data_IF_317043633663
#
_entry.id   IF_317043633663
#
_cell.length_a   1.000
_cell.length_b   1.000
_cell.length_c   1.000
_cell.angle_alpha   90.00
_cell.angle_beta   90.00
_cell.angle_gamma   90.00
#
_symmetry.space_group_name_H-M   'P 1'
#
loop_
_entity.id
_entity.type
_entity.pdbx_description
1 polymer ?
#
# COMPACT_ATOMS: atom_id res chain seq x y z
N UNK A 1 0.24 -3.87 -64.45
CA UNK A 1 -0.40 -4.46 -63.67
C UNK A 1 -0.48 -5.29 -62.63
N UNK A 2 0.28 -5.04 -61.82
CA UNK A 2 0.66 -5.31 -60.14
C UNK A 2 -0.09 -4.09 -59.27
N UNK A 3 -0.61 -3.32 -59.63
CA UNK A 3 -1.24 -2.45 -58.42
C UNK A 3 -3.25 -2.60 -58.50
N UNK A 4 -3.50 -3.22 -59.23
CA UNK A 4 -5.02 -3.48 -59.31
C UNK A 4 -5.16 -5.09 -57.88
N UNK A 5 -4.22 -5.76 -57.87
CA UNK A 5 -4.25 -6.74 -56.89
C UNK A 5 -3.97 -6.74 -55.59
N UNK A 6 -3.29 -5.68 -55.22
CA UNK A 6 -2.84 -5.60 -53.99
C UNK A 6 -4.20 -4.84 -53.44
N UNK A 7 -4.76 -4.33 -53.96
CA UNK A 7 -5.68 -2.87 -53.14
C UNK A 7 -6.82 -4.14 -53.32
N UNK A 8 -7.13 -5.03 -53.75
CA UNK A 8 -8.05 -5.85 -53.42
C UNK A 8 -8.38 -7.00 -52.63
N UNK A 9 -6.86 -7.18 -52.00
CA UNK A 9 -6.32 -8.19 -50.95
C UNK A 9 -6.15 -7.28 -50.24
N UNK A 10 -6.25 -6.04 -49.73
CA UNK A 10 -6.17 -5.55 -48.24
C UNK A 10 -8.06 -4.81 -48.29
N UNK A 11 -8.64 -4.66 -49.43
CA UNK A 11 -10.12 -4.08 -49.10
C UNK A 11 -10.85 -5.51 -48.48
N UNK A 12 -10.95 -6.96 -49.17
CA UNK A 12 -10.83 -7.94 -48.92
C UNK A 12 -10.62 -8.41 -47.13
N UNK A 13 -9.18 -7.97 -46.69
CA UNK A 13 -8.68 -8.66 -45.24
C UNK A 13 -9.66 -7.75 -44.75
N UNK A 14 -9.49 -6.13 -44.63
CA UNK A 14 -10.51 -5.05 -44.18
C UNK A 14 -12.13 -5.85 -44.23
N UNK A 15 -12.20 -6.01 -45.22
CA UNK A 15 -13.69 -6.52 -45.17
C UNK A 15 -14.31 -7.69 -44.09
N UNK A 16 -13.40 -8.77 -44.18
CA UNK A 16 -13.18 -9.84 -43.35
C UNK A 16 -13.11 -9.65 -41.61
N UNK A 17 -12.40 -8.76 -41.76
CA UNK A 17 -11.74 -8.62 -40.03
C UNK A 17 -13.40 -7.14 -39.55
N UNK A 18 -13.92 -6.65 -40.24
CA UNK A 18 -15.37 -5.81 -39.57
C UNK A 18 -16.19 -7.05 -40.00
N UNK A 19 -16.43 -8.05 -40.75
CA UNK A 19 -17.51 -8.42 -40.76
C UNK A 19 -17.05 -10.11 -39.51
N UNK A 20 -16.01 -10.25 -39.20
CA UNK A 20 -15.36 -10.67 -37.65
C UNK A 20 -15.91 -10.21 -36.55
N UNK A 21 -15.46 -8.70 -36.56
CA UNK A 21 -15.75 -7.90 -35.57
C UNK A 21 -17.16 -7.72 -35.09
N UNK A 22 -18.19 -7.40 -36.10
CA UNK A 22 -19.35 -7.32 -36.03
C UNK A 22 -19.98 -8.93 -35.78
N UNK A 23 -19.74 -9.97 -36.45
CA UNK A 23 -20.01 -11.25 -35.87
C UNK A 23 -19.86 -11.42 -34.31
N UNK A 24 -18.56 -11.33 -33.66
CA UNK A 24 -18.42 -11.28 -32.33
C UNK A 24 -19.27 -10.42 -31.63
N UNK A 25 -19.32 -9.08 -32.07
CA UNK A 25 -20.57 -8.42 -31.21
C UNK A 25 -21.78 -8.77 -30.81
N UNK A 26 -22.27 -9.66 -32.17
CA UNK A 26 -23.48 -10.27 -32.15
C UNK A 26 -23.61 -11.43 -31.62
N UNK A 27 -22.62 -12.60 -31.66
CA UNK A 27 -22.23 -13.82 -31.07
C UNK A 27 -22.26 -13.24 -29.38
N UNK A 28 -21.40 -11.81 -29.40
CA UNK A 28 -21.42 -12.01 -27.80
C UNK A 28 -22.69 -11.35 -26.99
N UNK A 29 -23.29 -10.90 -27.55
CA UNK A 29 -24.94 -9.86 -27.16
C UNK A 29 -25.63 -11.56 -27.36
N UNK A 30 -25.72 -12.28 -28.03
CA UNK A 30 -26.39 -13.33 -28.29
C UNK A 30 -26.34 -14.27 -27.35
N UNK A 31 -24.85 -15.01 -26.94
CA UNK A 31 -24.56 -15.92 -25.88
C UNK A 31 -25.33 -15.01 -24.48
N UNK A 32 -24.65 -14.36 -24.58
CA UNK A 32 -25.33 -13.22 -22.92
C UNK A 32 -27.00 -13.35 -22.97
N UNK A 33 -27.75 -13.11 -24.17
CA UNK A 33 -28.80 -13.01 -24.03
C UNK A 33 -29.95 -14.26 -23.56
N UNK A 34 -29.02 -15.47 -24.30
CA UNK A 34 -29.36 -17.19 -24.57
C UNK A 34 -28.98 -17.37 -22.81
N UNK A 35 -27.84 -17.01 -22.42
CA UNK A 35 -27.09 -17.74 -20.98
C UNK A 35 -28.40 -17.01 -20.37
N UNK A 36 -28.88 -15.66 -20.28
CA UNK A 36 -29.96 -15.02 -19.55
C UNK A 36 -31.31 -15.71 -19.30
N UNK A 37 -31.69 -15.92 -20.29
CA UNK A 37 -32.58 -16.81 -20.77
C UNK A 37 -32.32 -18.35 -20.17
N UNK A 38 -31.61 -19.12 -20.00
CA UNK A 38 -31.22 -20.23 -19.58
C UNK A 38 -31.16 -20.76 -17.87
N UNK A 39 -30.75 -19.23 -17.46
CA UNK A 39 -31.03 -19.39 -16.00
C UNK A 39 -32.07 -19.28 -15.66
N UNK A 40 -32.87 -18.81 -15.72
CA UNK A 40 -34.05 -18.39 -15.80
C UNK A 40 -35.70 -19.21 -15.97
N UNK A 41 -35.11 -20.33 -16.75
CA UNK A 41 -36.43 -21.33 -17.50
C UNK A 41 -36.06 -22.83 -16.86
N UNK A 42 -35.09 -23.14 -16.51
CA UNK A 42 -35.04 -24.96 -16.60
C UNK A 42 -35.49 -26.06 -17.46
N UNK A 43 -35.54 -25.02 -18.46
CA UNK A 43 -35.74 -26.14 -19.59
C UNK A 43 -34.70 -26.41 -20.80
N UNK A 44 -34.18 -27.12 -21.43
CA UNK A 44 -33.30 -27.95 -22.00
C UNK A 44 -34.25 -27.76 -23.40
N UNK A 45 -33.62 -26.08 -24.13
CA UNK A 45 -34.42 -26.31 -25.45
C UNK A 45 -33.08 -26.46 -26.50
N UNK A 46 -33.30 -28.07 -27.42
CA UNK A 46 -32.87 -28.20 -28.57
C UNK A 46 -33.44 -27.24 -29.36
N UNK A 47 -31.70 -27.16 -29.50
CA UNK A 47 -30.92 -26.28 -31.21
C UNK A 47 -32.01 -26.68 -32.44
N UNK A 48 -32.18 -25.52 -32.71
CA UNK A 48 -32.80 -25.71 -34.54
C UNK A 48 -31.88 -26.23 -35.60
N UNK A 49 -32.70 -27.03 -36.24
CA UNK A 49 -31.41 -27.76 -37.16
C UNK A 49 -30.58 -25.89 -37.82
N UNK A 50 -31.43 -24.87 -38.17
CA UNK A 50 -30.35 -23.39 -38.55
C UNK A 50 -29.36 -23.40 -37.45
N UNK A 51 -29.29 -23.32 -36.10
CA UNK A 51 -28.28 -23.22 -35.17
C UNK A 51 -27.52 -24.26 -35.36
N UNK A 52 -27.67 -25.49 -35.19
CA UNK A 52 -26.93 -26.53 -35.38
C UNK A 52 -26.18 -26.72 -36.83
N UNK A 53 -26.78 -26.28 -37.82
CA UNK A 53 -25.77 -25.68 -39.30
C UNK A 53 -24.97 -24.97 -38.96
N UNK A 54 -25.40 -23.51 -38.28
CA UNK A 54 -24.42 -22.53 -37.68
C UNK A 54 -22.97 -22.86 -36.94
N UNK A 55 -23.61 -23.54 -35.77
CA UNK A 55 -22.61 -24.38 -35.08
C UNK A 55 -21.78 -25.08 -35.84
N UNK A 56 -21.65 -26.49 -36.60
CA UNK A 56 -21.42 -26.90 -37.50
C UNK A 56 -20.65 -26.39 -38.75
N UNK A 57 -20.52 -24.93 -38.81
CA UNK A 57 -19.60 -24.42 -39.33
C UNK A 57 -18.83 -23.48 -38.47
N UNK A 58 -18.89 -23.37 -37.12
CA UNK A 58 -18.17 -23.27 -36.42
C UNK A 58 -16.92 -24.15 -36.55
N UNK A 59 -15.63 -24.30 -37.08
CA UNK A 59 -15.21 -25.69 -37.16
C UNK A 59 -13.98 -24.83 -35.90
N UNK A 60 -14.01 -26.20 -34.82
CA UNK A 60 -13.55 -25.57 -33.18
C UNK A 60 -11.79 -26.38 -33.49
N UNK A 61 -11.72 -26.81 -34.62
CA UNK A 61 -10.23 -27.37 -34.98
C UNK A 61 -9.25 -26.38 -35.58
N UNK A 62 -10.62 -25.26 -36.22
CA UNK A 62 -9.63 -24.38 -36.85
C UNK A 62 -9.15 -23.08 -36.31
N UNK A 63 -10.39 -22.80 -34.67
CA UNK A 63 -9.80 -21.93 -34.05
C UNK A 63 -8.86 -22.62 -32.93
N UNK A 64 -8.55 -23.95 -32.76
CA UNK A 64 -7.43 -24.30 -31.89
C UNK A 64 -6.37 -24.31 -32.78
N UNK A 65 -6.42 -24.98 -34.36
CA UNK A 65 -5.15 -24.29 -35.12
C UNK A 65 -4.84 -22.90 -34.75
N UNK A 66 -5.46 -21.78 -34.97
CA UNK A 66 -5.02 -20.57 -34.49
C UNK A 66 -4.46 -20.06 -33.56
N UNK A 67 -4.94 -20.81 -32.21
CA UNK A 67 -4.80 -20.49 -31.21
C UNK A 67 -2.99 -21.45 -31.00
N UNK A 68 -3.08 -22.48 -31.48
CA UNK A 68 -1.44 -22.80 -31.94
C UNK A 68 -0.91 -22.53 -32.78
N UNK A 69 -0.85 -21.28 -33.46
CA UNK A 69 -0.26 -20.81 -34.54
C UNK A 69 1.24 -20.44 -33.88
N UNK A 70 2.44 -20.76 -34.75
CA UNK A 70 3.63 -19.90 -34.44
C UNK A 70 3.51 -18.68 -33.65
N UNK A 71 3.15 -17.83 -34.21
CA UNK A 71 3.06 -16.67 -34.21
C UNK A 71 2.06 -16.05 -32.70
N UNK A 72 0.85 -16.60 -32.76
CA UNK A 72 0.17 -16.33 -31.23
C UNK A 72 0.96 -17.06 -30.26
N UNK A 73 1.42 -18.12 -30.44
CA UNK A 73 2.41 -18.82 -29.02
C UNK A 73 3.38 -17.61 -28.95
N UNK A 74 3.85 -17.73 -30.18
CA UNK A 74 5.14 -16.45 -29.51
C UNK A 74 4.82 -14.97 -28.98
N UNK A 75 3.31 -14.69 -29.19
CA UNK A 75 3.24 -13.25 -28.76
C UNK A 75 2.45 -13.36 -27.03
N UNK A 76 2.10 -14.71 -26.95
CA UNK A 76 1.96 -14.69 -25.40
C UNK A 76 3.32 -15.57 -24.68
N UNK A 77 4.15 -15.78 -25.41
CA UNK A 77 5.37 -15.91 -24.60
C UNK A 77 6.19 -14.67 -24.14
N UNK A 78 5.99 -13.45 -24.89
CA UNK A 78 6.51 -12.14 -25.30
C UNK A 78 5.37 -11.76 -24.09
N UNK A 79 4.41 -11.68 -24.05
CA UNK A 79 3.72 -10.83 -22.98
C UNK A 79 4.05 -11.77 -21.83
N UNK A 80 4.21 -12.92 -21.69
CA UNK A 80 4.70 -13.40 -20.15
C UNK A 80 6.03 -12.98 -19.54
N UNK A 81 6.72 -12.80 -20.98
CA UNK A 81 8.71 -12.68 -20.47
C UNK A 81 8.43 -11.22 -19.73
N UNK A 82 7.19 -10.16 -20.51
CA UNK A 82 7.58 -8.63 -20.21
C UNK A 82 7.10 -8.60 -19.02
N UNK A 83 5.77 -9.48 -18.69
CA UNK A 83 4.85 -8.83 -17.23
C UNK A 83 5.99 -9.94 -16.38
N UNK A 84 6.76 -10.67 -16.37
CA UNK A 84 7.40 -11.41 -15.34
C UNK A 84 8.55 -10.30 -15.26
N UNK A 85 8.82 -9.43 -15.71
CA UNK A 85 10.16 -8.70 -15.81
C UNK A 85 9.54 -7.15 -14.94
N UNK A 86 8.34 -6.61 -15.78
CA UNK A 86 7.84 -5.65 -15.03
C UNK A 86 6.74 -5.48 -13.94
N UNK A 87 5.78 -6.60 -13.81
CA UNK A 87 5.34 -7.03 -13.01
C UNK A 87 3.80 -5.97 -13.45
N UNK A 88 4.06 -5.27 -14.60
CA UNK A 88 2.78 -4.65 -15.00
C UNK A 88 1.52 -4.88 -15.48
N UNK A 89 0.14 -4.39 -15.48
CA UNK A 89 -0.84 -4.94 -15.88
C UNK A 89 -1.21 -5.79 -16.92
N UNK A 90 -1.40 -7.31 -17.21
CA UNK A 90 -1.50 -7.77 -18.75
C UNK A 90 -1.86 -6.94 -19.62
N UNK A 91 -2.94 -6.01 -19.47
CA UNK A 91 -3.84 -5.29 -20.44
C UNK A 91 -2.78 -4.02 -20.90
N UNK A 92 -1.94 -3.81 -19.84
CA UNK A 92 -1.14 -2.09 -20.25
C UNK A 92 0.80 -3.49 -20.93
N UNK A 93 0.69 -4.15 -20.41
CA UNK A 93 1.94 -5.25 -21.07
C UNK A 93 1.78 -5.26 -22.49
N UNK A 94 0.35 -5.99 -22.98
CA UNK A 94 0.15 -6.39 -24.49
C UNK A 94 -0.01 -4.54 -25.02
N UNK A 95 -0.79 -3.72 -24.74
CA UNK A 95 -0.55 -2.40 -25.42
C UNK A 95 0.47 -1.96 -25.80
N UNK A 96 1.27 -1.99 -25.17
CA UNK A 96 2.98 -1.30 -24.85
C UNK A 96 3.65 -2.47 -25.64
N UNK A 97 3.20 -3.86 -25.91
CA UNK A 97 3.63 -4.77 -26.80
C UNK A 97 3.42 -4.39 -27.99
N UNK A 98 1.86 -4.12 -27.96
CA UNK A 98 1.62 -3.92 -29.81
C UNK A 98 1.98 -2.35 -30.24
N UNK A 99 2.27 -1.54 -29.46
CA UNK A 99 2.60 -0.12 -30.02
C UNK A 99 3.96 -0.02 -30.49
N UNK A 100 4.88 -0.76 -29.41
CA UNK A 100 6.38 -1.26 -29.63
C UNK A 100 6.32 -2.23 -30.74
N UNK A 101 5.55 -2.51 -31.59
CA UNK A 101 5.49 -3.30 -32.86
C UNK A 101 6.41 -5.10 -31.79
N UNK A 102 5.74 -5.22 -30.84
CA UNK A 102 6.36 -6.37 -30.14
C UNK A 102 7.95 -6.52 -29.80
N UNK A 103 9.12 -5.49 -29.62
CA UNK A 103 9.97 -5.36 -28.91
C UNK A 103 9.75 -4.78 -27.52
N UNK A 104 10.64 -5.77 -26.98
CA UNK A 104 10.53 -6.29 -24.98
C UNK A 104 11.02 -5.07 -24.67
N UNK A 105 12.33 -4.52 -25.14
CA UNK A 105 12.97 -3.06 -24.63
C UNK A 105 12.33 -2.15 -24.54
N UNK A 106 11.70 -1.69 -25.96
CA UNK A 106 10.61 -0.27 -26.30
C UNK A 106 9.76 -0.90 -25.44
N UNK A 107 9.01 -1.60 -25.53
CA UNK A 107 7.54 -2.07 -24.83
C UNK A 107 8.44 -1.89 -22.98
N UNK A 108 9.45 -1.99 -22.84
CA UNK A 108 9.50 -1.65 -20.76
C UNK A 108 9.74 -0.52 -21.05
N UNK A 109 10.55 0.27 -21.95
CA UNK A 109 10.66 1.91 -21.99
C UNK A 109 9.17 2.68 -21.94
N UNK A 110 8.47 2.15 -22.61
CA UNK A 110 7.20 2.73 -22.99
C UNK A 110 5.83 2.31 -21.69
N UNK A 111 6.32 0.96 -21.36
CA UNK A 111 5.38 1.16 -19.95
C UNK A 111 5.75 1.69 -19.08
N UNK A 112 7.16 2.04 -18.39
CA UNK A 112 7.85 3.04 -17.75
C UNK A 112 7.07 4.41 -17.63
N UNK A 113 6.90 5.13 -18.93
CA UNK A 113 6.30 6.14 -19.21
C UNK A 113 4.76 6.48 -19.24
N UNK A 114 3.99 5.38 -19.65
CA UNK A 114 2.74 5.04 -19.39
C UNK A 114 2.27 5.26 -18.23
N UNK A 115 3.04 4.46 -17.24
CA UNK A 115 3.08 4.03 -15.53
C UNK A 115 2.73 5.09 -14.99
N UNK A 116 3.60 6.02 -15.10
CA UNK A 116 3.91 7.18 -14.44
C UNK A 116 2.24 8.34 -14.73
N UNK A 117 2.29 8.74 -15.89
CA UNK A 117 0.88 9.06 -16.08
C UNK A 117 -0.56 8.66 -15.12
N UNK A 118 -0.34 7.18 -15.75
CA UNK A 118 -1.68 6.45 -14.92
C UNK A 118 -1.57 6.42 -13.33
N UNK A 119 -0.37 6.08 -12.60
CA UNK A 119 -0.12 6.74 -11.26
C UNK A 119 -0.67 8.22 -11.10
N UNK A 120 -0.67 9.44 -12.08
CA UNK A 120 -1.10 10.07 -11.80
C UNK A 120 -2.66 10.68 -11.72
N UNK A 121 -3.05 9.84 -12.51
CA UNK A 121 -4.52 9.50 -12.44
C UNK A 121 -5.33 9.34 -11.85
N UNK A 122 -4.27 8.41 -10.83
CA UNK A 122 -5.00 7.21 -9.77
C UNK A 122 -5.17 8.18 -8.51
N UNK A 123 -3.71 9.26 -8.25
CA UNK A 123 -3.05 9.91 -7.27
C UNK A 123 -4.31 10.33 -6.22
N UNK A 124 -5.37 10.61 -6.86
CA UNK A 124 -6.88 11.49 -6.25
C UNK A 124 -7.65 10.21 -5.49
N UNK A 125 -7.68 8.90 -5.95
CA UNK A 125 -8.24 8.04 -5.12
C UNK A 125 -7.70 7.73 -3.37
N UNK A 126 -8.66 7.46 -2.40
CA UNK A 126 -8.06 7.18 -1.19
C UNK A 126 -7.51 6.06 -0.95
N UNK A 127 -6.27 6.34 -0.49
CA UNK A 127 -5.24 4.81 -0.03
C UNK A 127 -4.77 5.28 1.56
N UNK A 128 -5.97 4.57 1.97
CA UNK A 128 -6.40 4.38 3.71
C UNK A 128 -5.36 2.82 4.33
N UNK A 129 -5.17 2.16 3.47
CA UNK A 129 -4.60 0.86 3.42
C UNK A 129 -2.89 1.01 3.76
N UNK A 130 -1.93 0.26 3.86
CA UNK A 130 -0.56 0.48 3.59
C UNK A 130 0.15 -0.24 4.88
N UNK A 131 1.26 -0.24 4.98
CA UNK A 131 2.30 -0.61 6.25
C UNK A 131 2.77 0.75 6.26
N UNK A 132 3.10 0.64 8.01
CA UNK A 132 4.01 1.70 8.61
C UNK A 132 5.32 0.69 8.37
N UNK A 133 6.57 1.52 8.21
CA UNK A 133 7.50 1.05 8.75
C UNK A 133 8.51 1.85 9.26
N UNK A 134 9.65 1.06 10.34
CA UNK A 134 10.68 1.50 11.04
C UNK A 134 11.87 1.15 11.32
N UNK A 135 12.95 2.51 11.00
CA UNK A 135 14.14 2.16 10.67
C UNK A 135 14.71 2.79 12.45
N UNK A 136 16.00 2.03 12.78
CA UNK A 136 16.47 2.62 14.26
C UNK A 136 17.72 2.64 13.61
N UNK A 137 18.47 3.52 14.68
CA UNK A 137 19.93 3.74 14.90
C UNK A 137 19.82 3.83 16.24
N UNK A 138 21.33 4.12 17.13
CA UNK A 138 21.83 4.26 18.28
C UNK A 138 21.01 5.71 18.72
N UNK A 139 21.13 6.97 17.74
CA UNK A 139 20.57 8.02 18.06
C UNK A 139 18.62 8.17 18.04
N UNK A 140 18.50 7.56 17.08
CA UNK A 140 16.84 7.84 16.81
C UNK A 140 15.85 6.85 15.83
N UNK A 141 15.06 6.89 16.33
CA UNK A 141 13.87 6.01 15.26
C UNK A 141 13.50 6.98 14.23
N UNK A 142 12.98 6.82 13.15
CA UNK A 142 12.46 6.46 11.70
C UNK A 142 10.78 6.03 11.73
N UNK A 143 9.91 6.25 11.76
CA UNK A 143 8.76 6.10 11.18
C UNK A 143 8.52 6.59 9.87
N UNK A 144 7.61 5.62 9.07
CA UNK A 144 7.06 6.19 7.74
C UNK A 144 6.13 5.46 7.71
N UNK A 145 4.75 6.27 7.09
CA UNK A 145 3.28 5.22 6.62
C UNK A 145 3.36 5.45 5.23
N UNK A 146 3.27 4.68 4.57
CA UNK A 146 3.22 4.33 3.02
C UNK A 146 1.80 3.48 2.89
N UNK A 147 1.11 4.17 2.20
CA UNK A 147 -0.38 4.27 2.13
C UNK A 147 -0.46 3.42 0.25
N UNK A 148 -1.36 2.72 0.47
CA UNK A 148 -2.20 2.09 -1.00
C UNK A 148 -3.54 2.02 -0.84
N UNK A 149 -4.28 1.57 -1.36
CA UNK A 149 -5.97 1.60 -1.87
C UNK A 149 -6.35 0.25 -1.22
N UNK A 150 -5.26 -0.82 -1.29
CA UNK A 150 -5.93 -2.27 -0.83
C UNK A 150 -4.94 -2.87 -0.03
N UNK A 151 -5.47 -3.99 1.13
CA UNK A 151 -4.59 -4.63 1.88
C UNK A 151 -3.81 -6.04 1.05
N UNK A 152 -4.07 -6.23 -0.24
CA UNK A 152 -3.35 -6.72 -1.24
C UNK A 152 -1.90 -6.24 -1.73
N UNK A 153 -2.49 -4.98 -1.86
CA UNK A 153 -1.03 -4.06 -2.31
C UNK A 153 0.34 -3.99 -1.00
N UNK A 154 -0.42 -4.00 0.19
CA UNK A 154 -0.01 -3.26 1.02
C UNK A 154 1.06 -5.02 1.32
N UNK A 155 0.31 -5.89 1.11
CA UNK A 155 1.38 -7.07 1.57
C UNK A 155 2.08 -7.75 0.42
N UNK A 156 2.49 -7.01 -0.77
CA UNK A 156 3.18 -6.98 -1.68
C UNK A 156 4.68 -7.08 -1.49
N UNK A 157 5.75 -7.63 -1.95
CA UNK A 157 6.92 -7.79 -1.51
C UNK A 157 7.48 -6.32 -1.95
N UNK A 158 7.67 -5.62 -2.92
CA UNK A 158 7.94 -4.51 -3.73
C UNK A 158 7.38 -3.35 -2.63
N UNK A 159 6.00 -3.14 -2.32
CA UNK A 159 5.61 -2.22 -1.53
C UNK A 159 6.40 -1.83 -0.02
N UNK A 160 6.51 -3.21 0.50
CA UNK A 160 7.37 -3.73 1.64
C UNK A 160 8.78 -3.03 1.25
N UNK A 161 9.06 -3.09 0.43
CA UNK A 161 10.33 -3.06 -0.03
C UNK A 161 10.71 -1.89 0.21
N UNK A 162 9.96 -1.09 -1.15
CA UNK A 162 9.97 0.34 -0.93
C UNK A 162 10.00 1.03 0.77
N UNK A 163 8.60 0.67 1.44
CA UNK A 163 8.57 1.19 2.80
C UNK A 163 9.80 1.35 3.51
N UNK A 164 10.31 -0.03 3.73
CA UNK A 164 11.74 -0.01 4.07
C UNK A 164 12.70 0.74 3.83
N UNK A 165 12.82 0.64 2.13
CA UNK A 165 14.04 1.87 2.13
C UNK A 165 13.99 3.13 2.24
N UNK A 166 12.65 3.35 2.25
CA UNK A 166 12.09 4.94 2.53
C UNK A 166 12.57 5.12 4.39
N UNK A 167 11.72 4.40 4.85
CA UNK A 167 12.54 4.43 6.36
C UNK A 167 13.66 4.45 7.06
N UNK A 168 14.73 3.95 6.37
CA UNK A 168 15.93 3.86 6.14
C UNK A 168 16.92 5.39 5.90
N UNK A 169 15.93 5.55 4.80
CA UNK A 169 16.57 7.11 4.40
C UNK A 169 15.96 8.22 5.12
N UNK A 170 15.13 8.26 5.88
CA UNK A 170 14.32 9.24 6.76
C UNK A 170 15.13 8.86 8.03
N UNK A 171 15.60 7.96 8.55
CA UNK A 171 16.55 7.87 9.61
C UNK A 171 18.22 8.83 9.29
N UNK A 172 18.75 8.94 7.87
CA UNK A 172 19.45 9.15 7.73
C UNK A 172 19.63 10.61 7.26
N UNK A 173 18.42 11.31 7.52
CA UNK A 173 17.75 12.71 7.38
C UNK A 173 18.58 13.57 8.66
N UNK A 174 19.41 14.66 8.41
CA UNK A 174 19.87 14.70 9.43
C UNK A 174 19.51 15.98 10.07
N UNK A 175 19.69 16.67 11.59
CA UNK A 175 18.55 17.39 12.26
C UNK A 175 19.66 19.17 11.98
N UNK A 176 19.50 19.79 10.40
CA UNK A 176 20.54 20.36 9.99
C UNK A 176 20.09 22.01 10.93
N UNK A 177 18.34 21.78 11.11
CA UNK A 177 17.92 23.11 11.48
C UNK A 177 17.37 23.20 13.14
N UNK A 178 16.85 22.33 13.99
CA UNK A 178 16.72 21.88 15.18
C UNK A 178 16.77 20.88 16.15
N UNK A 179 17.74 20.53 16.83
CA UNK A 179 17.04 19.23 17.93
C UNK A 179 16.46 19.49 18.42
N UNK A 180 15.13 18.39 18.06
CA UNK A 180 14.07 18.69 18.70
C UNK A 180 14.26 17.54 19.53
N UNK A 181 13.86 17.68 20.79
CA UNK A 181 13.18 16.83 22.07
C UNK A 181 12.22 16.48 21.49
N UNK A 182 11.94 15.24 21.54
CA UNK A 182 10.98 14.42 21.37
C UNK A 182 10.84 14.01 19.90
N UNK A 183 9.20 14.20 19.48
CA UNK A 183 8.76 13.39 18.15
C UNK A 183 8.52 14.55 17.04
N UNK A 184 9.16 14.48 16.11
CA UNK A 184 9.21 15.89 14.96
C UNK A 184 8.51 14.53 13.95
N UNK A 185 7.40 15.11 13.75
CA UNK A 185 6.44 14.71 12.07
C UNK A 185 7.10 15.07 11.21
N UNK A 186 6.68 14.67 9.91
CA UNK A 186 7.03 14.95 8.77
C UNK A 186 6.52 14.79 7.73
N UNK A 187 5.95 15.44 6.55
CA UNK A 187 5.33 15.61 5.53
C UNK A 187 6.31 14.73 4.30
N UNK A 188 5.42 14.59 3.09
CA UNK A 188 5.99 13.99 1.88
C UNK A 188 7.41 14.73 1.35
N UNK A 189 7.09 16.75 1.70
CA UNK A 189 8.54 17.72 1.35
C UNK A 189 9.58 16.85 1.55
N UNK A 190 9.68 16.66 2.86
CA UNK A 190 11.10 16.28 3.07
C UNK A 190 12.07 15.47 2.74
N UNK A 191 11.38 13.93 2.08
CA UNK A 191 12.04 13.60 1.36
C UNK A 191 11.76 13.03 -0.02
N UNK A 192 10.55 14.05 -0.28
CA UNK A 192 9.81 13.29 -1.85
C UNK A 192 11.38 13.33 -2.80
N UNK A 193 12.19 14.35 -2.69
CA UNK A 193 13.23 15.11 -3.79
C UNK A 193 14.94 14.05 -3.30
N UNK A 194 14.99 13.47 -1.95
CA UNK A 194 15.89 12.67 -1.30
C UNK A 194 16.19 11.90 -2.32
N UNK A 195 17.23 11.38 -2.73
CA UNK A 195 17.95 9.64 -3.35
C UNK A 195 17.57 8.62 -2.86
N UNK A 196 17.18 7.62 -3.47
CA UNK A 196 16.77 6.02 -2.93
C UNK A 196 17.67 5.78 -3.66
N UNK A 197 18.56 4.41 -3.19
CA UNK A 197 19.21 3.38 -3.96
C UNK A 197 18.44 2.48 -3.77
N UNK A 198 17.76 1.79 -4.79
CA UNK A 198 16.76 0.33 -4.54
C UNK A 198 17.55 -0.86 -5.26
N UNK A 199 17.97 -1.77 -4.72
CA UNK A 199 18.13 -3.18 -5.26
C UNK A 199 17.61 -3.91 -4.64
N UNK A 200 15.87 -4.14 -5.25
CA UNK A 200 15.38 -4.96 -5.72
C UNK A 200 15.00 -5.76 -6.82
N UNK A 201 15.13 -6.91 -7.59
CA UNK A 201 14.83 -7.48 -8.85
C UNK A 201 13.76 -6.84 -9.66
N UNK A 202 13.07 -6.24 -9.12
CA UNK A 202 11.85 -5.33 -10.14
C UNK A 202 11.79 -3.99 -9.55
N UNK A 203 12.48 -3.25 -8.57
CA UNK A 203 12.53 -1.63 -8.54
C UNK A 203 14.20 -1.75 -8.14
N UNK A 204 15.25 -1.32 -9.22
CA UNK A 204 16.68 -0.95 -9.16
C UNK A 204 17.06 -0.15 -9.75
N UNK A 205 18.26 0.81 -9.19
CA UNK A 205 19.14 1.61 -8.92
C UNK A 205 18.54 3.14 -8.78
N UNK A 206 19.55 4.15 -8.88
CA UNK A 206 19.20 5.58 -8.04
C UNK A 206 17.57 6.19 -8.60
N UNK A 207 17.09 6.47 -7.80
CA UNK A 207 16.09 7.36 -8.09
C UNK A 207 15.91 8.14 -6.89
N UNK A 208 14.71 9.72 -7.00
CA UNK A 208 13.49 10.12 -6.20
C UNK A 208 12.92 9.24 -4.72
N UNK A 209 12.61 9.70 -3.92
CA UNK A 209 11.58 8.71 -3.07
C UNK A 209 10.22 9.40 -3.82
N UNK A 210 10.03 10.29 -4.58
CA UNK A 210 8.64 10.53 -5.23
C UNK A 210 8.57 10.07 -6.42
N UNK A 211 9.84 9.53 -6.68
CA UNK A 211 9.98 8.70 -8.29
C UNK A 211 9.83 7.23 -8.21
N UNK A 212 10.35 6.51 -6.81
CA UNK A 212 10.24 5.41 -6.69
C UNK A 212 8.65 5.00 -5.87
N UNK A 213 7.97 6.35 -5.24
CA UNK A 213 6.62 5.90 -5.10
C UNK A 213 5.68 6.05 -6.28
N UNK A 214 6.16 6.70 -7.25
CA UNK A 214 4.98 6.75 -8.65
C UNK A 214 5.48 5.40 -9.08
N UNK A 215 6.41 4.96 -9.42
CA UNK A 215 7.00 3.67 -10.49
C UNK A 215 6.11 2.70 -9.19
N UNK A 216 6.25 2.75 -8.21
CA UNK A 216 5.85 1.40 -7.06
C UNK A 216 4.51 1.29 -7.86
N UNK A 217 3.60 2.45 -7.80
CA UNK A 217 2.02 3.07 -8.39
C UNK A 217 1.54 2.83 -9.31
N UNK A 218 2.61 2.65 -10.11
CA UNK A 218 2.32 2.31 -11.79
C UNK A 218 2.72 0.66 -11.63
N UNK A 219 3.60 -0.20 -10.86
CA UNK A 219 3.29 -1.22 -10.90
C UNK A 219 1.99 -2.34 -10.08
N UNK A 220 1.77 -1.96 -9.43
CA UNK A 220 0.50 -1.70 -8.15
C UNK A 220 -0.82 -1.52 -9.02
N UNK A 221 -0.82 -0.71 -10.21
CA UNK A 221 -2.06 -0.11 -10.52
C UNK A 221 -2.84 0.79 -9.74
N UNK A 222 -2.32 0.91 -8.26
CA UNK A 222 -3.39 1.49 -7.31
C UNK A 222 -2.51 2.75 -7.02
N UNK A 223 -3.46 3.46 -6.01
CA UNK A 223 -2.97 4.80 -5.31
C UNK A 223 -1.70 4.30 -4.85
N UNK A 224 -0.75 4.56 -4.89
CA UNK A 224 0.11 4.59 -3.41
C UNK A 224 0.97 6.04 -2.89
N UNK A 225 1.03 6.20 -1.86
CA UNK A 225 1.53 7.39 -1.57
C UNK A 225 2.19 7.59 -0.19
N UNK A 226 3.23 8.32 -0.12
CA UNK A 226 4.01 8.62 1.27
C UNK A 226 3.12 9.79 1.83
N UNK A 227 2.73 9.54 3.15
CA UNK A 227 1.93 10.32 3.92
C UNK A 227 2.21 10.90 4.75
N UNK A 228 2.52 10.07 5.77
CA UNK A 228 3.47 11.19 6.58
C UNK A 228 4.75 9.95 7.30
N UNK A 229 5.82 10.98 8.11
CA UNK A 229 6.65 10.26 8.99
C UNK A 229 6.93 10.84 10.23
N UNK A 230 7.59 10.34 11.34
CA UNK A 230 8.22 10.91 12.20
C UNK A 230 9.41 10.60 12.76
N UNK A 231 10.10 11.04 13.46
CA UNK A 231 11.18 10.85 13.70
C UNK A 231 11.46 11.25 15.51
N UNK A 232 12.02 10.17 16.28
CA UNK A 232 12.54 10.34 17.32
C UNK A 232 13.94 10.46 18.00
N UNK A 233 14.54 11.12 18.62
CA UNK A 233 15.62 11.08 18.94
C UNK A 233 16.17 10.24 20.47
N UNK A 234 16.85 9.48 20.40
CA UNK A 234 17.19 8.93 22.16
C UNK A 234 17.64 10.03 22.57
N UNK A 235 17.24 10.18 24.06
CA UNK A 235 17.55 11.15 25.20
C UNK A 235 18.93 10.78 25.22
N UNK A 236 19.83 11.90 25.79
CA UNK A 236 21.51 11.82 26.09
C UNK A 236 21.58 10.43 26.99
N UNK A 237 20.84 9.78 27.84
CA UNK A 237 20.85 9.27 29.14
C UNK A 237 19.66 8.12 29.04
N UNK A 238 19.46 7.23 28.33
CA UNK A 238 18.17 6.47 27.99
C UNK A 238 18.23 5.37 26.87
N UNK A 239 16.70 4.81 26.63
CA UNK A 239 16.62 4.00 25.28
C UNK A 239 15.51 4.53 24.56
N UNK A 240 15.63 3.36 23.43
CA UNK A 240 14.40 3.62 22.54
C UNK A 240 13.88 2.46 22.41
N UNK A 241 12.98 2.44 22.56
CA UNK A 241 12.39 0.57 22.04
C UNK A 241 10.89 1.23 21.38
N UNK A 242 11.01 0.28 20.48
CA UNK A 242 9.92 0.39 19.44
C UNK A 242 8.72 -1.19 19.25
N UNK A 243 7.60 -1.35 19.47
CA UNK A 243 6.67 -2.09 18.74
C UNK A 243 5.94 -2.10 17.72
N UNK A 244 5.89 -3.21 17.05
CA UNK A 244 5.18 -3.13 15.86
C UNK A 244 3.74 -4.24 15.99
N UNK A 245 2.85 -3.79 15.65
CA UNK A 245 1.95 -5.02 15.84
C UNK A 245 1.53 -5.36 14.43
N UNK A 246 0.98 -6.50 13.76
CA UNK A 246 0.37 -7.25 12.75
C UNK A 246 1.45 -6.89 11.76
N UNK A 247 3.06 -7.33 12.26
CA UNK A 247 3.99 -6.96 11.56
C UNK A 247 4.30 -8.31 10.50
N UNK A 248 4.79 -8.29 9.30
CA UNK A 248 4.50 -9.36 8.59
C UNK A 248 6.33 -9.57 8.12
N UNK A 249 7.12 -8.82 8.51
CA UNK A 249 8.34 -9.07 8.91
C UNK A 249 9.11 -7.92 9.62
N UNK A 250 10.27 -7.64 9.96
CA UNK A 250 10.92 -7.21 11.17
C UNK A 250 10.99 -6.16 10.34
N UNK A 251 11.19 -4.60 11.48
CA UNK A 251 10.60 -3.50 10.53
C UNK A 251 9.17 -2.58 10.13
N UNK A 252 8.32 -4.02 9.65
CA UNK A 252 7.33 -3.44 8.93
C UNK A 252 6.21 -3.98 10.25
N UNK A 253 4.93 -2.87 10.30
CA UNK A 253 3.74 -3.05 11.14
C UNK A 253 2.89 -2.18 10.81
N UNK A 254 1.18 -2.85 11.31
CA UNK A 254 0.29 -2.06 10.74
C UNK A 254 -0.32 -0.52 12.01
N UNK A 255 0.73 -0.80 13.10
CA UNK A 255 0.52 -0.32 14.16
C UNK A 255 2.03 -0.05 14.87
N UNK A 256 2.30 0.65 15.26
CA UNK A 256 3.99 1.10 15.72
C UNK A 256 3.33 1.42 17.39
N UNK A 257 4.08 1.60 18.44
CA UNK A 257 4.83 2.26 19.54
C UNK A 257 5.66 2.34 19.67
N UNK A 258 6.35 3.71 20.07
CA UNK A 258 7.44 4.17 20.39
C UNK A 258 7.82 4.28 21.80
N UNK A 259 8.19 4.27 22.67
CA UNK A 259 8.61 4.44 23.92
C UNK A 259 9.93 5.15 23.92
N UNK A 260 10.33 5.99 24.68
CA UNK A 260 11.35 6.76 24.81
C UNK A 260 11.73 6.70 26.53
N UNK A 261 12.06 6.83 27.01
CA UNK A 261 12.85 6.09 28.64
C UNK A 261 14.02 6.91 28.79
N UNK A 262 14.13 8.03 29.58
CA UNK A 262 15.04 8.48 29.97
C UNK A 262 15.47 8.38 31.41
N UNK A 263 16.80 8.62 31.97
CA UNK A 263 17.80 7.92 33.16
C UNK A 263 18.06 8.26 33.63
N UNK A 264 18.23 9.00 34.79
CA UNK A 264 19.17 9.75 35.72
C UNK A 264 20.45 9.38 35.67
N UNK A 265 21.45 9.99 35.41
CA UNK A 265 23.02 9.35 35.61
C UNK A 265 23.23 8.34 34.66
N UNK A 266 24.50 8.08 34.57
CA UNK A 266 24.93 6.49 33.96
C UNK A 266 24.69 5.90 34.23
N UNK A 267 23.51 4.94 33.71
CA UNK A 267 23.00 4.22 34.04
C UNK A 267 23.69 2.80 33.10
N UNK A 268 24.24 1.61 33.83
CA UNK A 268 24.55 0.48 33.36
C UNK A 268 23.91 -0.71 33.08
N UNK A 269 22.70 -0.72 33.33
CA UNK A 269 21.70 -1.72 33.23
C UNK A 269 20.51 -1.51 32.06
N UNK A 270 21.42 -1.46 30.76
CA UNK A 270 20.45 -1.50 29.38
C UNK A 270 19.37 -1.84 29.26
N UNK A 271 19.59 -3.40 29.39
CA UNK A 271 18.73 -4.64 28.74
C UNK A 271 17.73 -4.47 29.46
N UNK A 272 17.63 -4.08 30.79
CA UNK A 272 16.43 -3.77 32.11
C UNK A 272 15.80 -2.92 30.94
N UNK A 273 16.03 -1.60 31.19
CA UNK A 273 15.60 -0.86 30.64
C UNK A 273 14.90 -0.30 29.39
N UNK A 274 15.21 -1.63 28.31
CA UNK A 274 15.10 -1.62 26.91
C UNK A 274 13.88 -3.03 27.26
N UNK A 275 13.97 -3.79 28.24
CA UNK A 275 13.14 -4.54 28.37
C UNK A 275 11.76 -4.27 28.52
N UNK A 276 11.55 -3.43 29.40
CA UNK A 276 11.14 -2.61 30.02
C UNK A 276 10.20 -1.79 29.26
N UNK A 277 11.07 -1.00 28.71
CA UNK A 277 10.68 0.08 27.18
C UNK A 277 10.23 -0.28 26.13
N UNK A 278 10.31 -1.88 25.60
CA UNK A 278 9.52 -2.61 25.14
C UNK A 278 8.35 -3.02 25.26
N UNK A 279 7.91 -3.63 26.75
CA UNK A 279 6.63 -3.63 27.25
C UNK A 279 5.87 -2.78 27.50
N UNK A 280 6.13 -1.65 27.42
CA UNK A 280 5.35 0.05 27.05
C UNK A 280 5.02 0.29 25.87
N UNK A 281 5.99 -0.13 24.71
CA UNK A 281 5.85 0.17 23.31
C UNK A 281 4.38 -0.24 22.75
N UNK A 282 4.81 -1.70 23.77
CA UNK A 282 3.33 -2.81 23.15
C UNK A 282 2.12 -2.05 24.15
N UNK A 283 2.59 -1.65 25.32
CA UNK A 283 0.74 -1.22 26.07
C UNK A 283 0.55 -0.16 25.27
N UNK A 284 1.24 0.63 24.80
CA UNK A 284 0.95 2.46 24.16
C UNK A 284 0.05 1.73 22.83
N UNK A 285 0.70 0.47 21.66
CA UNK A 285 0.13 0.18 20.86
C UNK A 285 -1.60 -0.41 21.46
N UNK A 286 -1.74 -0.79 22.61
CA UNK A 286 -2.91 -1.79 22.56
C UNK A 286 -3.95 -0.69 23.12
N UNK A 287 -3.34 0.33 24.57
CA UNK A 287 -4.21 1.07 25.53
C UNK A 287 -4.52 2.34 24.80
N UNK A 288 -3.70 2.70 23.63
CA UNK A 288 -4.10 3.77 22.49
C UNK A 288 -4.22 5.58 23.62
N UNK A 289 -3.44 5.34 24.49
CA UNK A 289 -3.14 6.51 25.30
C UNK A 289 -2.98 7.51 23.91
N UNK A 290 -3.49 9.05 24.35
CA UNK A 290 -3.75 10.55 23.55
C UNK A 290 -2.14 11.15 23.93
N UNK A 291 -2.49 11.46 25.14
CA UNK A 291 -1.55 12.35 25.82
C UNK A 291 -0.50 11.21 26.68
N UNK A 292 0.38 12.24 27.02
CA UNK A 292 1.92 11.67 28.04
C UNK A 292 1.18 12.29 29.37
N UNK A 293 0.77 13.23 29.88
CA UNK A 293 0.16 12.79 31.49
C UNK A 293 -0.74 13.66 31.47
N UNK A 294 -1.73 13.54 32.78
CA UNK A 294 -2.93 14.61 33.14
C UNK A 294 -2.76 16.14 32.76
N UNK A 295 -1.30 16.70 32.65
CA UNK A 295 -1.27 17.58 33.02
C UNK A 295 -1.41 18.50 31.45
N UNK A 296 -0.97 17.65 30.54
CA UNK A 296 -0.48 17.57 29.39
C UNK A 296 -2.30 17.57 28.43
N UNK A 297 -2.65 16.74 29.12
CA UNK A 297 -4.08 16.31 28.06
C UNK A 297 -4.87 17.92 28.99
N UNK A 298 -5.13 18.27 30.02
CA UNK A 298 -5.61 19.94 30.54
C UNK A 298 -5.10 20.97 29.68
N UNK A 299 -3.88 21.20 29.23
CA UNK A 299 -3.74 22.11 28.37
C UNK A 299 -4.14 22.16 27.00
N UNK A 300 -4.55 20.83 26.54
CA UNK A 300 -5.29 20.85 25.60
C UNK A 300 -6.72 21.18 25.54
N UNK A 301 -7.22 22.55 24.54
CA UNK A 301 -8.07 23.33 24.55
C UNK A 301 -9.89 22.38 24.35
N UNK A 302 -9.12 21.03 23.50
CA UNK A 302 -10.28 20.07 23.26
C UNK A 302 -10.55 19.42 24.00
N UNK A 303 -10.10 19.10 25.23
CA UNK A 303 -10.05 18.58 26.43
C UNK A 303 -10.61 18.96 27.71
N UNK A 304 -10.47 20.40 27.53
CA UNK A 304 -10.94 21.65 28.52
C UNK A 304 -12.58 21.39 28.66
N UNK A 305 -12.87 21.83 27.70
CA UNK A 305 -14.66 21.18 27.26
C UNK A 305 -15.08 20.25 27.73
N UNK A 306 -14.22 19.22 27.26
CA UNK A 306 -14.73 17.62 27.67
C UNK A 306 -15.12 17.92 29.37
N UNK A 307 -13.56 18.25 29.78
CA UNK A 307 -13.62 18.09 31.19
C UNK A 307 -14.42 18.88 32.33
N UNK A 308 -14.89 20.49 31.48
CA UNK A 308 -15.84 21.03 32.62
C UNK A 308 -16.99 20.55 32.57
N UNK A 309 -17.66 19.86 32.03
CA UNK A 309 -18.89 19.04 32.14
C UNK A 309 -18.61 17.63 32.76
N UNK A 310 -18.11 17.35 33.37
CA UNK A 310 -17.69 16.06 33.87
C UNK A 310 -17.60 16.26 35.15
N UNK A 311 -18.14 15.32 35.90
CA UNK A 311 -18.30 14.81 37.73
C UNK A 311 -17.01 14.63 38.27
N UNK A 312 -16.60 14.64 39.06
CA UNK A 312 -14.97 14.19 39.33
C UNK A 312 -14.43 12.56 39.03
N UNK A 313 -15.54 11.79 39.66
CA UNK A 313 -15.35 10.44 39.75
C UNK A 313 -15.14 9.69 37.84
N UNK A 314 -16.19 10.76 36.76
CA UNK A 314 -15.05 10.10 35.77
C UNK A 314 -14.18 10.76 35.02
N UNK A 315 -13.95 11.74 35.33
CA UNK A 315 -12.41 12.84 35.14
C UNK A 315 -11.57 12.02 35.33
N UNK A 316 -11.39 11.37 36.38
CA UNK A 316 -10.38 10.38 36.47
C UNK A 316 -10.50 8.96 35.97
N UNK A 317 -11.44 8.77 35.35
CA UNK A 317 -11.33 7.07 34.95
C UNK A 317 -10.89 8.26 32.96
N UNK A 318 -12.01 9.20 32.74
CA UNK A 318 -11.42 9.56 31.59
C UNK A 318 -9.83 10.04 31.49
N UNK A 319 -8.77 9.95 32.30
CA UNK A 319 -7.22 10.36 32.16
C UNK A 319 -6.41 9.33 31.67
N UNK A 320 -7.24 7.84 33.22
CA UNK A 320 -6.90 6.47 33.21
C UNK A 320 -7.23 6.00 31.83
N UNK A 321 -8.15 6.56 30.98
CA UNK A 321 -8.45 6.14 29.68
C UNK A 321 -6.83 6.83 28.80
N UNK A 322 -7.07 7.65 28.55
CA UNK A 322 -6.15 8.87 27.43
C UNK A 322 -4.81 9.51 27.77
N UNK A 323 -4.30 9.53 29.42
CA UNK A 323 -3.20 9.47 29.64
C UNK A 323 -2.45 8.25 30.04
N UNK A 324 -1.20 8.06 29.20
CA UNK A 324 -0.33 7.14 29.66
C UNK A 324 0.60 6.92 31.17
N UNK A 325 0.77 8.14 31.49
CA UNK A 325 0.76 8.31 33.07
C UNK A 325 -0.09 7.79 34.41
N UNK A 326 -1.08 7.78 33.93
CA UNK A 326 -1.87 8.07 34.44
C UNK A 326 -2.59 6.21 34.68
N UNK A 327 -2.11 5.43 33.41
CA UNK A 327 -2.06 4.25 33.10
C UNK A 327 -1.37 3.12 34.57
N UNK A 328 -2.24 2.14 35.09
CA UNK A 328 -2.15 1.00 35.84
C UNK A 328 -0.63 0.50 35.39
N UNK A 329 -0.44 0.55 34.24
CA UNK A 329 0.67 -0.27 33.42
C UNK A 329 2.30 0.28 33.63
N UNK A 330 1.71 1.69 33.94
CA UNK A 330 2.86 2.70 34.36
C UNK A 330 3.81 2.35 35.35
N UNK A 331 2.88 2.03 36.25
CA UNK A 331 3.93 1.45 37.82
C UNK A 331 5.29 0.73 37.29
N UNK A 332 5.00 -0.13 35.92
CA UNK A 332 5.91 -0.89 35.95
C UNK A 332 7.19 -0.36 35.98
N UNK A 333 7.37 1.44 35.41
CA UNK A 333 8.64 2.53 35.89
C UNK A 333 9.06 2.56 36.87
N UNK A 334 8.27 2.56 37.89
CA UNK A 334 8.41 2.68 39.33
C UNK A 334 9.72 1.66 39.67
N UNK A 335 9.10 0.57 38.83
CA UNK A 335 9.70 -0.79 39.79
C UNK A 335 10.85 -0.78 39.02
N UNK A 336 10.90 -0.64 37.78
CA UNK A 336 12.13 -0.85 36.92
C UNK A 336 13.20 0.81 37.58
N UNK A 337 12.42 1.67 38.20
CA UNK A 337 13.57 2.65 38.60
C UNK A 337 14.38 1.85 40.12
N UNK A 338 13.63 1.15 40.70
CA UNK A 338 13.93 0.31 42.27
C UNK A 338 15.04 -0.82 41.83
N UNK A 339 15.11 -1.13 40.50
CA UNK A 339 15.65 -2.53 40.05
C UNK A 339 17.18 -2.04 39.45
N UNK A 340 16.76 -0.78 39.07
CA UNK A 340 18.24 -0.15 38.20
C UNK A 340 19.22 0.60 39.71
N UNK A 341 18.29 1.39 40.28
CA UNK A 341 18.71 2.37 41.51
C UNK A 341 18.87 3.49 40.94
N UNK A 342 18.08 3.86 39.88
CA UNK A 342 17.88 5.40 39.02
C UNK A 342 16.96 5.70 38.97
N UNK A 343 16.36 6.95 38.83
CA UNK A 343 14.94 7.45 38.53
C UNK A 343 15.16 7.11 36.67
N UNK A 344 13.96 6.71 36.60
CA UNK A 344 13.64 6.02 34.99
C UNK A 344 12.14 6.80 34.39
N UNK A 345 12.26 7.45 33.61
CA UNK A 345 11.04 8.48 33.06
C UNK A 345 10.63 8.38 31.96
N UNK A 346 9.37 8.46 31.63
CA UNK A 346 8.91 8.14 29.86
C UNK A 346 9.29 9.58 29.42
N UNK A 347 10.15 9.67 28.65
CA UNK A 347 10.33 11.12 28.37
C UNK A 347 9.06 11.51 27.27
N UNK A 348 9.09 10.48 26.39
CA UNK A 348 8.38 10.54 25.18
C UNK A 348 7.87 9.23 24.43
N UNK A 349 6.37 9.71 24.65
CA UNK A 349 5.81 8.39 23.66
C UNK A 349 5.35 8.45 21.64
N UNK A 350 5.26 7.66 21.25
CA UNK A 350 4.23 7.87 19.45
C UNK A 350 3.89 6.23 19.53
N UNK A 351 2.55 6.98 19.30
CA UNK A 351 1.47 5.97 18.48
C UNK A 351 1.60 5.80 17.30
N UNK A 352 1.44 5.02 16.20
CA UNK A 352 0.68 5.32 14.54
C UNK A 352 -0.08 4.19 14.64
N UNK A 353 -0.73 4.54 13.44
CA UNK A 353 -2.05 3.21 12.91
C UNK A 353 -2.01 3.74 11.27
N UNK A 354 -1.67 2.40 10.66
CA UNK A 354 -2.11 2.99 8.83
C UNK A 354 -3.65 3.29 8.84
N UNK A 355 -3.66 4.36 7.80
CA UNK A 355 -4.80 5.02 7.98
C UNK A 355 -5.65 5.59 8.70
N UNK A 356 -5.24 6.39 10.14
CA UNK A 356 -5.79 6.94 10.99
C UNK A 356 -5.92 8.35 10.74
N UNK A 357 -7.41 8.56 10.50
CA UNK A 357 -7.73 9.86 10.65
C UNK A 357 -7.68 9.92 8.56
N UNK A 358 -8.41 8.90 8.06
CA UNK A 358 -8.52 8.70 6.38
C UNK A 358 -9.89 8.21 6.47
N UNK A 359 -10.41 8.97 6.29
CA UNK A 359 -12.05 8.27 5.88
C UNK A 359 -12.14 7.93 4.35
N UNK A 360 -12.70 6.28 5.33
CA UNK A 360 -13.08 5.06 4.42
C UNK A 360 -13.86 5.51 3.84
N UNK A 361 -13.93 5.81 2.10
CA UNK A 361 -15.09 5.65 1.34
C UNK A 361 -15.96 4.19 1.60
N UNK A 362 -17.07 4.53 2.25
CA UNK A 362 -17.51 2.63 2.40
C UNK A 362 -18.53 2.42 0.99
N UNK A 363 -17.83 1.04 0.51
CA UNK A 363 -18.65 0.77 -0.61
C UNK A 363 -20.04 0.23 -0.01
N UNK A 364 -20.68 1.38 -0.97
CA UNK A 364 -22.13 0.88 -1.39
C UNK A 364 -22.38 -0.14 -1.55
N UNK A 365 -22.60 -1.20 -0.20
CA UNK A 365 -23.48 -2.44 -0.19
C UNK A 365 -24.88 -2.03 -0.90
N UNK A 366 -25.16 -1.35 -1.82
CA UNK A 366 -26.50 -1.42 -2.76
C UNK A 366 -26.76 -2.63 -3.05
N UNK A 367 -27.09 -3.01 -2.19
CA UNK A 367 -27.90 -4.25 -3.62
C UNK A 367 -29.02 -4.02 -4.60
N UNK A 368 -27.88 -4.71 -5.61
CA UNK A 368 -28.22 -4.59 -7.33
C UNK A 368 -29.90 -5.40 -7.14
N UNK A 369 -31.00 -4.29 -7.38
CA UNK A 369 -32.29 -4.31 -7.38
C UNK A 369 -32.48 -5.82 -8.52
N UNK A 370 -32.80 -6.88 -8.29
CA UNK A 370 -32.93 -7.15 -9.35
C UNK A 370 -34.54 -6.79 -10.01
N UNK A 371 -34.66 -6.02 -11.41
CA UNK A 371 -35.60 -6.23 -12.03
C UNK A 371 -35.86 -7.30 -12.81
N UNK A 372 -36.82 -8.09 -12.19
CA UNK A 372 -37.95 -9.11 -13.05
C UNK A 372 -38.34 -8.40 -14.08
#
# INVERSE_FOLDING_TARGET
MASSKVSSMLLFLFLLVLVFHQMDKALGEQIQLSNRKLKETGHHQQLTAGQRRVLARFDHKRAADWIQSPAVSDQMSLIKQLRQRTSAPIKDVKASLVECNWDIEAAQKDLRKRGKVLASKKSSRTAAEGMLAVAQNDGKVAVIELNCETDFVARNDIFQYLALAMAKRALLVEDSSHPFSGVFPFGPELLEELKLNLDHPKVNGETTVSNAVTEVAAIMGENVRFRRGFLLSKPSAGVLSAYLHTSPQTGLGRIAGIVSLEVDGDNTQLEAIQRVGSEIAMHVVAAKPLFLSKDLAESTGKSQMAVEKMVEGRLRKYYEEVALMEQKFITLVDNLSKEVGSTVKVANFLRVEVGEGIDRLEASDEPVAQSA
#
